data_IF_642361709527
#
_entry.id   IF_642361709527
#
_cell.length_a   1.000
_cell.length_b   1.000
_cell.length_c   1.000
_cell.angle_alpha   90.00
_cell.angle_beta   90.00
_cell.angle_gamma   90.00
#
_symmetry.space_group_name_H-M   'P 1'
#
loop_
_entity.id
_entity.type
_entity.pdbx_description
1 polymer ?
#
# COMPACT_ATOMS: atom_id res chain seq x y z
N UNK A 1 -29.39 -16.27 -10.85
CA UNK A 1 -28.36 -16.28 -10.39
C UNK A 1 -27.52 -15.21 -11.34
N UNK A 2 -27.44 -14.03 -11.86
CA UNK A 2 -25.98 -13.63 -12.76
C UNK A 2 -25.03 -13.66 -11.76
N UNK A 3 -23.93 -14.52 -12.42
CA UNK A 3 -22.76 -14.50 -11.73
C UNK A 3 -21.78 -13.45 -12.16
N UNK A 4 -22.39 -12.51 -12.83
CA UNK A 4 -21.68 -11.23 -13.01
C UNK A 4 -22.04 -10.35 -12.50
N UNK A 5 -21.91 -10.14 -11.05
CA UNK A 5 -21.91 -9.02 -10.37
C UNK A 5 -21.36 -7.78 -10.94
N UNK A 6 -21.72 -6.89 -11.43
CA UNK A 6 -20.69 -6.09 -11.20
C UNK A 6 -19.69 -5.43 -10.58
N UNK A 7 -18.34 -6.00 -11.35
CA UNK A 7 -16.79 -5.59 -10.45
C UNK A 7 -17.39 -4.20 -10.22
N UNK A 8 -16.93 -4.22 -8.64
CA UNK A 8 -16.70 -2.89 -7.97
C UNK A 8 -15.44 -2.05 -9.30
N UNK A 9 -16.03 -1.28 -9.81
CA UNK A 9 -15.51 -0.45 -10.93
C UNK A 9 -14.03 -0.09 -10.48
N UNK A 10 -13.19 -0.65 -10.56
CA UNK A 10 -11.65 -0.05 -10.66
C UNK A 10 -11.07 1.02 -10.58
N UNK A 11 -11.78 2.01 -10.07
CA UNK A 11 -11.52 3.66 -10.48
C UNK A 11 -10.11 3.84 -10.14
N UNK A 12 -9.55 3.55 -8.62
CA UNK A 12 -8.58 4.01 -8.21
C UNK A 12 -7.31 3.31 -9.44
N UNK A 13 -7.28 1.94 -9.61
CA UNK A 13 -6.30 1.10 -9.71
C UNK A 13 -6.20 1.60 -11.42
N UNK A 14 -7.33 1.63 -12.47
CA UNK A 14 -7.60 2.66 -13.53
C UNK A 14 -7.08 3.94 -13.33
N UNK A 15 -7.14 5.04 -12.97
CA UNK A 15 -6.43 6.28 -12.60
C UNK A 15 -4.79 5.73 -12.45
N UNK A 16 -4.39 5.39 -11.58
CA UNK A 16 -3.22 4.55 -11.53
C UNK A 16 -2.14 4.24 -12.76
N UNK A 17 -3.03 3.07 -13.29
CA UNK A 17 -2.42 2.81 -14.34
C UNK A 17 -2.67 3.60 -15.67
N UNK A 18 -3.31 4.46 -15.63
CA UNK A 18 -3.46 5.28 -16.69
C UNK A 18 -2.38 6.25 -16.64
N UNK A 19 -2.31 6.63 -15.31
CA UNK A 19 -1.31 8.56 -14.99
C UNK A 19 0.47 7.56 -15.27
N UNK A 20 0.72 6.33 -14.52
CA UNK A 20 1.82 5.61 -14.54
C UNK A 20 2.32 5.74 -16.08
N UNK A 21 1.34 5.63 -16.98
CA UNK A 21 1.64 5.06 -18.48
C UNK A 21 1.67 6.60 -19.03
N UNK A 22 1.05 7.46 -18.69
CA UNK A 22 1.74 8.67 -19.09
C UNK A 22 2.29 9.32 -18.64
N UNK A 23 3.24 9.18 -17.15
CA UNK A 23 3.83 9.89 -16.65
C UNK A 23 5.04 9.40 -16.39
N UNK A 24 5.10 8.59 -16.51
CA UNK A 24 6.38 7.24 -16.53
C UNK A 24 6.58 6.75 -14.99
N UNK A 25 6.50 7.53 -14.23
CA UNK A 25 6.62 7.31 -12.31
C UNK A 25 5.43 8.25 -11.39
N UNK A 26 4.94 7.49 -10.86
CA UNK A 26 3.89 7.77 -9.69
C UNK A 26 4.65 8.31 -8.51
N UNK A 27 4.10 9.08 -7.50
CA UNK A 27 4.15 9.70 -6.26
C UNK A 27 3.44 9.48 -5.24
N UNK A 28 3.92 8.93 -3.99
CA UNK A 28 2.63 8.77 -3.30
C UNK A 28 3.14 9.64 -1.44
N UNK A 29 2.37 9.77 -1.34
CA UNK A 29 2.50 10.49 0.50
C UNK A 29 1.68 9.61 1.74
N UNK A 30 2.66 9.26 1.92
CA UNK A 30 2.26 8.60 3.36
C UNK A 30 1.77 9.23 4.45
N UNK A 31 0.62 9.66 5.02
CA UNK A 31 -0.16 10.08 6.45
C UNK A 31 -0.73 8.92 7.39
N UNK A 32 0.31 8.74 8.47
CA UNK A 32 0.16 8.06 9.74
C UNK A 32 -1.21 9.28 10.75
N UNK A 33 -2.30 8.52 10.65
CA UNK A 33 -3.59 9.08 11.29
C UNK A 33 -3.34 8.81 12.65
N UNK A 34 -2.26 8.98 13.42
CA UNK A 34 -2.04 9.13 15.09
C UNK A 34 -2.60 10.33 15.74
N UNK A 35 -3.44 10.42 16.56
CA UNK A 35 -3.99 11.60 17.23
C UNK A 35 -2.71 12.14 18.23
N UNK A 36 -1.78 10.98 18.78
CA UNK A 36 -0.88 11.60 19.78
C UNK A 36 -0.22 12.30 18.70
N UNK A 37 0.10 11.89 17.39
CA UNK A 37 1.19 12.96 17.05
C UNK A 37 0.75 14.12 16.26
N UNK A 38 -0.81 14.21 15.57
CA UNK A 38 -1.67 15.20 14.94
C UNK A 38 -2.67 15.01 15.00
N UNK A 39 -3.47 16.18 14.61
CA UNK A 39 -5.43 16.37 14.42
C UNK A 39 -5.43 15.97 13.08
N UNK A 40 -6.52 15.90 12.51
CA UNK A 40 -7.51 15.60 11.35
C UNK A 40 -7.02 16.68 10.50
N UNK A 41 -6.99 18.18 11.28
CA UNK A 41 -6.92 19.21 10.51
C UNK A 41 -5.13 19.90 9.94
N UNK A 42 -4.24 18.82 10.64
CA UNK A 42 -2.81 18.90 10.56
C UNK A 42 -2.86 17.72 9.45
N UNK A 43 -3.03 16.91 9.43
CA UNK A 43 -3.47 16.07 8.13
C UNK A 43 -3.61 16.57 7.03
N UNK A 44 -4.93 16.76 6.86
CA UNK A 44 -5.72 17.79 5.59
C UNK A 44 -4.40 18.82 5.36
N UNK A 45 -4.03 20.07 6.11
CA UNK A 45 -2.73 20.52 5.48
C UNK A 45 -1.58 19.92 5.22
N UNK A 46 -1.12 18.37 5.35
CA UNK A 46 -0.09 18.27 4.64
C UNK A 46 -0.28 17.55 3.86
N UNK A 47 -1.38 16.71 3.74
CA UNK A 47 -2.02 16.22 2.38
C UNK A 47 -2.48 17.33 0.85
N UNK A 48 -2.73 18.27 1.50
CA UNK A 48 -2.42 19.73 0.42
C UNK A 48 -1.21 20.18 -0.46
N UNK A 49 -0.31 20.60 1.02
CA UNK A 49 0.70 20.18 0.80
C UNK A 49 1.28 19.48 -0.45
N UNK A 50 1.25 18.32 -0.10
CA UNK A 50 2.15 17.02 -0.89
C UNK A 50 0.99 17.23 -2.29
N UNK A 51 0.05 17.49 -2.49
CA UNK A 51 -0.63 17.58 -3.80
C UNK A 51 -0.24 19.03 -4.53
N UNK A 52 0.29 20.05 -3.99
CA UNK A 52 0.32 20.70 -4.21
C UNK A 52 2.26 20.59 -4.93
N UNK A 53 2.60 19.82 -4.39
CA UNK A 53 4.14 19.42 -4.50
C UNK A 53 3.84 18.40 -5.46
N UNK A 54 2.85 17.71 -5.61
CA UNK A 54 2.43 16.97 -7.42
C UNK A 54 2.63 15.67 -7.26
N UNK A 55 1.89 15.40 -5.89
CA UNK A 55 2.27 13.65 -5.36
C UNK A 55 0.42 12.85 -5.75
N UNK A 56 0.21 12.03 -6.40
CA UNK A 56 -0.63 11.78 -7.21
C UNK A 56 -1.26 10.63 -6.35
N UNK A 57 -1.43 10.21 -5.26
CA UNK A 57 -1.79 9.85 -3.90
C UNK A 57 -1.40 9.75 -2.76
N UNK A 58 -2.28 9.91 -2.29
CA UNK A 58 -2.49 10.01 -0.30
C UNK A 58 -2.22 8.16 0.06
N UNK A 59 -1.33 7.86 1.23
CA UNK A 59 -1.65 6.57 1.30
C UNK A 59 -1.96 6.94 2.92
N UNK A 60 -3.19 6.15 3.31
CA UNK A 60 -3.11 6.86 5.11
C UNK A 60 -2.62 5.01 5.68
N UNK A 61 -1.53 5.27 6.67
CA UNK A 61 -1.07 3.87 7.32
C UNK A 61 -0.61 3.95 7.80
N UNK A 62 -0.35 3.46 9.04
CA UNK A 62 0.54 3.42 10.71
C UNK A 62 0.66 2.15 11.20
N UNK A 63 1.69 2.17 12.35
CA UNK A 63 1.88 0.80 12.84
C UNK A 63 0.84 0.70 14.10
N UNK A 64 0.30 2.16 14.67
CA UNK A 64 -0.47 2.55 16.33
C UNK A 64 -1.79 2.70 15.90
N UNK A 65 -2.13 2.56 14.86
CA UNK A 65 -3.43 2.32 14.72
C UNK A 65 -4.42 2.25 15.40
N UNK A 66 -5.14 2.65 16.58
CA UNK A 66 -5.69 2.27 17.17
C UNK A 66 -7.25 2.86 17.47
N UNK A 67 -7.95 4.02 16.69
CA UNK A 67 -8.63 4.66 16.77
C UNK A 67 -9.28 4.51 15.39
N UNK A 68 -10.13 4.05 14.83
CA UNK A 68 -11.29 3.92 13.76
C UNK A 68 -11.80 5.33 13.32
N UNK A 69 -12.39 5.80 14.42
CA UNK A 69 -13.00 7.27 14.58
C UNK A 69 -12.46 8.35 14.19
N UNK A 70 -11.18 8.36 14.46
CA UNK A 70 -10.10 8.77 14.17
C UNK A 70 -9.29 9.31 12.62
N UNK A 71 -9.15 7.86 12.03
CA UNK A 71 -8.56 7.39 10.48
C UNK A 71 -10.51 8.06 9.89
N UNK A 72 -11.25 7.65 10.10
CA UNK A 72 -12.46 8.44 9.48
C UNK A 72 -12.20 9.68 9.33
N UNK A 73 -12.20 10.39 10.56
CA UNK A 73 -11.93 11.73 10.55
C UNK A 73 -11.01 12.54 9.73
N UNK A 74 -9.79 11.77 9.74
CA UNK A 74 -8.68 12.01 9.38
C UNK A 74 -9.04 11.78 7.54
N UNK A 75 -9.68 10.65 7.17
CA UNK A 75 -9.84 10.97 6.08
C UNK A 75 -10.60 12.18 5.19
N UNK A 76 -11.67 12.00 5.98
CA UNK A 76 -12.85 13.13 5.54
C UNK A 76 -11.88 14.47 5.46
N UNK A 77 -11.40 14.89 6.15
CA UNK A 77 -10.34 16.55 6.64
C UNK A 77 -10.00 16.66 5.05
N UNK A 78 -9.06 15.03 5.03
CA UNK A 78 -8.20 15.28 3.63
C UNK A 78 -9.65 15.53 2.29
N UNK A 79 -10.35 14.14 1.97
CA UNK A 79 -11.03 14.46 0.90
C UNK A 79 -11.67 15.66 1.01
N UNK A 80 -12.13 17.02 1.90
CA UNK A 80 -12.39 18.21 1.39
C UNK A 80 -11.37 19.17 1.06
N UNK A 81 -10.05 18.74 1.27
CA UNK A 81 -8.55 19.62 1.16
C UNK A 81 -8.00 18.91 -0.48
N UNK A 82 -8.19 17.84 -0.83
CA UNK A 82 -7.33 17.37 -2.89
C UNK A 82 -8.59 16.71 -3.00
N UNK A 83 -8.38 16.66 -4.38
CA UNK A 83 -9.19 15.96 -5.65
C UNK A 83 -8.54 14.41 -6.21
N UNK A 84 -7.13 14.05 -5.65
CA UNK A 84 -6.24 13.16 -5.47
C UNK A 84 -7.27 11.77 -4.87
N UNK A 85 -6.59 10.58 -5.27
CA UNK A 85 -7.35 9.12 -4.89
C UNK A 85 -6.54 8.91 -2.90
N UNK A 86 -7.36 8.62 -1.95
CA UNK A 86 -6.69 8.01 -0.73
C UNK A 86 -7.37 7.08 -0.27
N UNK A 87 -5.62 6.21 -0.30
CA UNK A 87 -5.65 4.70 -0.57
C UNK A 87 -5.29 4.24 0.91
N UNK A 88 -5.71 3.11 1.89
CA UNK A 88 -5.38 2.84 2.68
C UNK A 88 -4.25 1.81 2.54
N UNK A 89 -3.11 2.06 3.25
CA UNK A 89 -2.13 1.25 3.62
C UNK A 89 -2.04 0.84 5.06
N UNK A 90 -2.54 -0.80 5.25
CA UNK A 90 -2.91 -1.50 6.03
C UNK A 90 -1.70 -1.80 7.04
N UNK A 91 -1.67 -1.07 7.93
CA UNK A 91 -0.63 -1.67 9.13
C UNK A 91 -1.20 -3.60 9.92
N UNK A 92 -2.52 -3.40 9.89
CA UNK A 92 -3.38 -4.49 11.11
C UNK A 92 -4.70 -4.63 10.18
N UNK A 93 -5.41 -5.38 10.89
CA UNK A 93 -7.14 -5.45 11.18
C UNK A 93 -8.05 -4.32 11.22
N UNK A 94 -7.66 -3.70 11.78
CA UNK A 94 -8.45 -2.21 12.08
C UNK A 94 -8.17 -0.91 11.32
N UNK A 95 -7.32 -1.44 10.14
CA UNK A 95 -7.22 -0.09 9.19
C UNK A 95 -8.43 -0.48 8.06
N UNK A 96 -9.26 -0.44 8.29
CA UNK A 96 -10.51 -0.27 6.85
C UNK A 96 -11.52 0.63 7.00
N UNK A 97 -11.61 1.46 6.46
CA UNK A 97 -12.49 2.68 6.32
C UNK A 97 -13.06 2.82 4.98
N UNK A 98 -14.36 3.11 5.23
CA UNK A 98 -15.59 3.05 3.71
C UNK A 98 -15.12 4.92 3.46
N UNK A 99 -14.49 5.58 3.91
CA UNK A 99 -13.98 6.89 3.55
C UNK A 99 -13.69 6.79 2.25
N UNK A 100 -12.27 6.15 2.89
CA UNK A 100 -10.63 5.84 1.47
C UNK A 100 -11.62 5.65 0.37
N UNK A 101 -11.24 5.67 -0.63
CA UNK A 101 -11.50 5.57 -2.28
C UNK A 101 -11.15 3.91 -2.49
N UNK A 102 -9.95 3.54 -2.20
CA UNK A 102 -9.23 2.15 -1.94
C UNK A 102 -8.21 1.61 -0.41
N UNK A 103 -8.07 0.41 -0.78
CA UNK A 103 -7.25 -0.02 0.22
C UNK A 103 -6.50 -1.16 -0.77
N UNK A 104 -4.90 -0.73 -0.42
CA UNK A 104 -3.88 -2.04 -0.80
C UNK A 104 -4.17 -3.53 0.34
N UNK A 105 -4.76 -4.35 -0.56
CA UNK A 105 -4.62 -5.52 -0.47
C UNK A 105 -4.33 -6.05 -0.66
N UNK A 106 -3.20 -6.24 0.65
CA UNK A 106 -1.38 -6.72 0.90
C UNK A 106 -1.66 -8.30 1.29
N UNK A 107 -0.32 -8.80 0.81
CA UNK A 107 -0.06 -10.39 1.21
C UNK A 107 1.18 -10.09 1.33
N UNK A 108 1.92 -10.21 2.65
CA UNK A 108 3.35 -10.45 2.90
C UNK A 108 3.86 -11.92 2.63
N UNK A 109 4.67 -11.47 0.94
CA UNK A 109 4.67 -12.84 0.93
C UNK A 109 6.34 -14.07 1.10
N UNK A 110 6.73 -12.98 1.44
CA UNK A 110 7.46 -13.17 2.29
C UNK A 110 7.81 -13.57 3.80
N UNK A 111 6.64 -13.28 4.26
CA UNK A 111 6.60 -14.05 6.02
C UNK A 111 6.69 -15.03 6.03
N UNK A 112 7.34 -15.81 7.03
CA UNK A 112 7.37 -17.00 8.13
C UNK A 112 6.37 -17.37 8.45
N UNK A 113 5.25 -16.54 8.72
CA UNK A 113 4.31 -16.87 9.15
C UNK A 113 2.67 -16.72 8.23
N UNK A 114 2.29 -17.70 8.12
CA UNK A 114 0.93 -17.82 7.12
C UNK A 114 -0.07 -16.83 7.39
N UNK A 115 -0.17 -16.09 8.93
CA UNK A 115 -0.97 -15.30 8.69
C UNK A 115 -1.11 -14.16 8.76
N UNK A 116 0.13 -13.74 7.96
CA UNK A 116 0.69 -12.27 6.99
C UNK A 116 0.85 -12.73 5.98
N UNK A 117 0.72 -13.89 5.39
CA UNK A 117 0.39 -13.84 3.97
C UNK A 117 -1.22 -14.10 3.41
N UNK A 118 -2.21 -14.95 4.19
CA UNK A 118 -3.14 -15.23 3.75
C UNK A 118 -4.91 -14.88 5.19
N UNK A 119 -3.85 -15.17 6.21
CA UNK A 119 -4.82 -15.28 7.44
C UNK A 119 -5.32 -13.54 7.90
N UNK A 120 -4.44 -13.18 7.79
CA UNK A 120 -5.24 -11.44 7.85
C UNK A 120 -6.16 -10.86 7.11
N UNK A 121 -5.77 -11.57 5.66
CA UNK A 121 -6.58 -10.98 4.72
C UNK A 121 -7.62 -11.32 4.60
N UNK A 122 -8.29 -13.07 5.21
CA UNK A 122 -9.17 -13.45 4.97
C UNK A 122 -9.85 -12.86 6.12
N UNK A 123 -9.71 -12.48 7.45
CA UNK A 123 -9.99 -12.23 8.54
C UNK A 123 -10.73 -10.72 8.19
N UNK A 124 -10.16 -9.94 7.49
CA UNK A 124 -10.56 -8.25 6.69
C UNK A 124 -11.87 -8.93 5.69
N UNK A 125 -11.40 -9.64 4.53
CA UNK A 125 -11.92 -9.79 3.60
C UNK A 125 -13.68 -9.20 3.84
N UNK A 126 -14.40 -9.79 4.50
CA UNK A 126 -15.98 -9.44 4.81
C UNK A 126 -16.05 -7.93 5.12
N UNK A 127 -15.13 -7.27 6.26
CA UNK A 127 -15.22 -5.66 6.30
C UNK A 127 -15.36 -5.40 5.12
N UNK A 128 -13.96 -5.22 4.62
CA UNK A 128 -13.39 -4.93 2.86
C UNK A 128 -14.86 -4.83 2.20
N UNK A 129 -15.59 -5.88 2.09
CA UNK A 129 -16.59 -6.40 0.79
C UNK A 129 -17.35 -5.47 1.23
N UNK A 130 -17.81 -5.25 2.94
CA UNK A 130 -19.40 -4.58 3.44
C UNK A 130 -19.23 -3.03 3.23
N UNK A 131 -17.90 -2.97 3.34
CA UNK A 131 -16.97 -1.46 3.26
C UNK A 131 -17.54 -1.24 1.85
N UNK A 132 -17.75 -1.43 0.40
CA UNK A 132 -17.53 -1.39 -0.69
C UNK A 132 -16.33 -0.38 -1.52
N UNK A 133 -15.08 -1.08 -0.41
CA UNK A 133 -14.20 -0.17 -0.47
C UNK A 133 -13.78 -0.94 -2.03
N UNK A 134 -12.84 -0.57 -2.89
CA UNK A 134 -12.04 -1.07 -4.27
C UNK A 134 -10.51 -1.97 -3.59
N UNK A 135 -10.85 -2.72 -3.55
CA UNK A 135 -8.95 -3.51 -3.33
C UNK A 135 -8.21 -3.60 -4.50
N UNK A 136 -6.85 -3.35 -4.16
CA UNK A 136 -5.85 -3.35 -5.07
C UNK A 136 -4.96 -4.46 -4.76
N UNK A 137 -5.15 -5.81 -5.20
CA UNK A 137 -4.07 -6.59 -4.61
C UNK A 137 -2.58 -6.34 -4.99
N UNK A 138 -2.19 -6.36 -3.65
CA UNK A 138 -0.53 -5.99 -3.99
C UNK A 138 0.42 -7.14 -2.85
N UNK A 139 1.11 -7.85 -3.44
CA UNK A 139 2.47 -8.35 -3.24
C UNK A 139 3.52 -7.45 -2.59
N UNK A 140 3.68 -8.04 -1.26
CA UNK A 140 4.05 -6.51 -0.07
C UNK A 140 5.71 -7.61 -0.03
N UNK A 141 6.67 -7.42 -0.47
CA UNK A 141 8.48 -7.70 0.20
C UNK A 141 8.77 -7.02 0.64
N UNK A 142 9.27 -7.46 1.65
CA UNK A 142 10.50 -6.80 2.41
C UNK A 142 11.44 -7.18 2.54
N UNK A 143 12.56 -6.17 2.02
CA UNK A 143 14.07 -6.04 1.70
C UNK A 143 14.70 -6.03 3.10
N UNK A 144 15.70 -6.56 3.09
CA UNK A 144 16.64 -5.50 4.48
C UNK A 144 16.70 -4.31 4.35
N UNK A 145 16.80 -3.55 5.52
CA UNK A 145 16.86 -4.03 6.31
C UNK A 145 15.00 -4.06 7.60
N UNK A 146 14.33 -3.55 6.34
CA UNK A 146 13.09 -4.08 6.53
C UNK A 146 11.77 -3.79 8.16
N UNK A 147 13.01 -2.89 9.00
CA UNK A 147 12.87 -2.24 10.42
C UNK A 147 11.62 -2.69 10.98
N UNK A 148 10.55 -2.11 11.50
CA UNK A 148 9.43 -2.21 12.23
C UNK A 148 8.44 -3.57 11.48
N UNK A 149 8.54 -2.86 10.31
CA UNK A 149 7.84 -4.02 9.36
C UNK A 149 7.74 -5.03 9.34
N UNK A 150 9.32 -5.37 8.96
CA UNK A 150 9.88 -7.01 9.23
C UNK A 150 9.75 -7.89 10.50
N UNK A 151 10.35 -7.01 11.42
CA UNK A 151 9.87 -7.80 12.90
C UNK A 151 8.20 -7.69 13.00
N UNK A 152 7.58 -6.99 12.61
CA UNK A 152 6.25 -7.68 13.27
C UNK A 152 5.44 -8.62 12.52
N UNK A 153 5.93 -7.69 11.28
CA UNK A 153 5.49 -9.49 10.02
C UNK A 153 6.34 -10.71 9.78
N UNK A 154 6.78 -10.95 10.79
CA UNK A 154 7.86 -12.71 10.76
C UNK A 154 8.39 -12.59 9.57
N UNK A 155 8.89 -11.91 8.59
CA UNK A 155 9.65 -11.54 7.28
C UNK A 155 10.61 -12.16 7.34
N UNK A 156 11.07 -13.35 6.33
CA UNK A 156 12.14 -13.33 6.01
C UNK A 156 12.89 -12.35 4.86
N UNK A 157 13.57 -11.14 5.23
CA UNK A 157 14.51 -10.69 4.43
C UNK A 157 14.60 -10.87 3.75
N UNK A 158 14.72 -9.91 2.45
CA UNK A 158 14.78 -10.54 1.16
C UNK A 158 16.86 -9.52 0.98
N UNK A 159 17.56 -10.51 0.81
CA UNK A 159 19.06 -9.53 0.69
C UNK A 159 19.10 -8.55 -0.20
N UNK A 160 20.00 -7.45 0.48
CA UNK A 160 19.75 -6.02 -0.36
C UNK A 160 21.09 -6.39 -1.68
N UNK A 161 21.84 -7.52 -1.46
CA UNK A 161 22.92 -8.02 -2.44
C UNK A 161 22.56 -9.04 -3.00
N UNK A 162 21.00 -9.43 -2.73
CA UNK A 162 20.36 -10.35 -4.24
C UNK A 162 18.90 -10.13 -4.80
N UNK A 163 19.27 -8.99 -5.71
CA UNK A 163 18.48 -8.28 -6.34
C UNK A 163 17.44 -9.53 -7.29
N UNK A 164 18.16 -10.43 -7.71
CA UNK A 164 17.26 -11.57 -8.75
C UNK A 164 16.94 -12.66 -7.43
N UNK A 165 16.43 -12.40 -6.16
CA UNK A 165 15.98 -13.09 -5.48
C UNK A 165 14.08 -12.44 -5.04
N UNK A 166 14.50 -11.33 -5.01
CA UNK A 166 13.38 -10.14 -5.00
C UNK A 166 12.57 -10.34 -6.81
N UNK A 167 13.19 -10.50 -7.20
CA UNK A 167 12.66 -10.19 -9.03
C UNK A 167 12.27 -11.91 -9.13
N UNK A 168 12.34 -12.93 -8.54
CA UNK A 168 11.44 -14.33 -8.58
C UNK A 168 10.11 -14.39 -8.09
N UNK A 169 10.45 -13.64 -6.33
CA UNK A 169 8.88 -13.39 -5.65
C UNK A 169 8.16 -12.33 -6.58
N UNK A 170 8.72 -11.15 -7.46
CA UNK A 170 7.88 -10.39 -7.99
C UNK A 170 7.18 -10.82 -9.06
N UNK A 171 7.95 -12.22 -9.54
CA UNK A 171 7.28 -12.76 -10.96
C UNK A 171 6.67 -13.81 -10.68
N UNK A 172 6.90 -14.84 -9.31
CA UNK A 172 5.52 -15.24 -8.84
C UNK A 172 4.65 -14.67 -8.66
N UNK A 173 4.65 -13.31 -7.54
CA UNK A 173 3.40 -12.73 -7.59
C UNK A 173 2.23 -12.18 -8.65
N UNK A 174 3.18 -11.74 -10.04
CA UNK A 174 2.57 -11.20 -11.27
C UNK A 174 1.62 -12.76 -11.81
N UNK A 175 2.00 -14.17 -11.43
CA UNK A 175 1.77 -15.32 -12.24
C UNK A 175 0.64 -16.13 -11.43
N UNK A 176 0.74 -15.52 -9.80
CA UNK A 176 -0.76 -15.51 -8.91
C UNK A 176 -1.66 -14.59 -9.15
N UNK A 177 -1.49 -13.67 -9.77
CA UNK A 177 -2.38 -12.52 -10.33
C UNK A 177 -2.48 -11.54 -9.63
N UNK A 178 -1.66 -10.87 -8.77
CA UNK A 178 -1.19 -9.54 -8.27
C UNK A 178 -1.46 -8.79 -9.13
N UNK A 179 -1.92 -7.30 -8.64
CA UNK A 179 -2.29 -6.18 -9.74
C UNK A 179 -0.73 -5.23 -9.39
N UNK A 180 0.05 -5.45 -8.47
CA UNK A 180 1.02 -4.54 -7.76
C UNK A 180 1.91 -5.19 -6.89
N UNK A 181 3.04 -4.51 -7.19
CA UNK A 181 4.22 -5.26 -5.85
C UNK A 181 4.96 -4.06 -5.30
N UNK A 182 4.89 -4.08 -4.15
CA UNK A 182 5.75 -2.99 -3.38
C UNK A 182 6.84 -3.56 -2.77
N UNK A 183 8.13 -2.60 -2.89
CA UNK A 183 9.02 -3.54 -1.95
C UNK A 183 9.33 -2.36 -1.20
N UNK A 184 9.61 -3.08 0.01
CA UNK A 184 9.85 -2.37 1.19
C UNK A 184 11.02 -2.54 1.81
N UNK A 185 11.74 -1.45 2.28
CA UNK A 185 13.06 -1.57 2.84
C UNK A 185 13.01 -1.08 4.52
N UNK A 186 12.09 -0.57 4.99
CA UNK A 186 12.02 -0.04 5.98
C UNK A 186 11.38 0.85 6.43
N UNK A 187 10.41 1.95 7.31
CA UNK A 187 10.33 2.86 7.80
C UNK A 187 11.77 3.70 7.89
N UNK A 188 12.22 5.01 7.74
CA UNK A 188 13.17 5.16 8.62
C UNK A 188 14.56 4.85 8.19
N UNK A 189 14.91 3.80 7.61
CA UNK A 189 16.05 3.17 7.01
C UNK A 189 16.58 3.21 5.78
N UNK A 190 17.93 2.74 5.09
CA UNK A 190 18.00 2.56 4.27
C UNK A 190 17.07 2.64 2.71
N UNK A 191 17.47 3.42 1.94
CA UNK A 191 16.87 3.15 0.27
C UNK A 191 17.04 2.47 -0.27
N UNK A 192 16.08 2.05 -0.89
CA UNK A 192 15.95 0.09 -1.83
C UNK A 192 17.11 0.49 -2.42
N UNK A 193 18.04 -0.86 -2.71
CA UNK A 193 18.98 -0.47 -3.88
C UNK A 193 18.29 -0.70 -5.18
N UNK A 194 18.28 0.39 -6.41
CA UNK A 194 18.41 0.80 -7.29
C UNK A 194 18.31 -0.80 -8.39
N UNK A 195 19.04 -2.29 -8.39
CA UNK A 195 19.12 -3.21 -8.86
C UNK A 195 18.26 -3.68 -8.42
N UNK A 196 17.30 -3.87 -7.24
CA UNK A 196 16.24 -4.08 -7.25
C UNK A 196 15.12 -3.72 -7.66
N UNK A 197 15.24 -2.24 -7.52
CA UNK A 197 13.73 -2.02 -8.73
C UNK A 197 13.87 -1.77 -10.02
N UNK A 198 14.94 -1.63 -10.63
CA UNK A 198 14.96 -1.92 -12.05
C UNK A 198 14.77 -3.45 -12.59
N UNK A 199 15.66 -4.60 -11.87
CA UNK A 199 15.44 -5.75 -11.64
C UNK A 199 13.48 -6.02 -12.08
N UNK A 200 12.92 -5.69 -10.87
CA UNK A 200 11.97 -5.90 -10.81
C UNK A 200 10.85 -5.35 -11.95
N UNK A 201 10.82 -3.88 -12.50
CA UNK A 201 10.63 -3.70 -13.05
C UNK A 201 10.92 -3.95 -14.21
N UNK A 202 11.24 -4.46 -15.29
CA UNK A 202 12.27 -5.67 -16.35
C UNK A 202 11.55 -6.76 -16.06
N UNK A 203 11.34 -7.26 -15.40
CA UNK A 203 10.20 -8.86 -15.43
C UNK A 203 9.32 -9.30 -15.35
N UNK A 204 8.48 -7.91 -14.80
CA UNK A 204 6.54 -8.01 -14.58
C UNK A 204 6.10 -6.88 -15.49
N UNK A 205 5.06 -6.94 -16.14
CA UNK A 205 4.23 -6.06 -16.51
C UNK A 205 3.08 -5.57 -15.55
N UNK A 206 2.73 -5.67 -14.33
CA UNK A 206 2.66 -5.16 -13.78
C UNK A 206 3.20 -4.05 -12.45
N UNK A 207 2.74 -2.70 -12.19
CA UNK A 207 3.54 -2.05 -11.74
C UNK A 207 4.07 -2.35 -10.45
N UNK A 208 5.67 -1.51 -9.85
CA UNK A 208 6.51 -1.93 -8.90
C UNK A 208 6.66 -0.65 -8.21
N UNK A 209 6.17 -0.12 -6.85
CA UNK A 209 6.23 0.12 -5.77
C UNK A 209 7.35 0.25 -4.92
N UNK A 210 8.19 1.47 -4.71
CA UNK A 210 9.21 1.31 -3.85
C UNK A 210 8.56 1.89 -2.49
N UNK A 211 9.19 1.48 -1.06
CA UNK A 211 9.37 2.79 0.25
C UNK A 211 9.92 1.80 1.12
N UNK A 212 10.37 3.08 1.88
CA UNK A 212 11.11 2.81 2.72
C UNK A 212 13.02 3.50 2.80
N UNK A 213 12.83 4.64 3.56
CA UNK A 213 14.39 5.33 3.15
C UNK A 213 14.31 6.04 2.17
N UNK A 214 13.26 6.08 1.47
CA UNK A 214 13.05 6.57 0.20
C UNK A 214 13.72 6.43 -0.93
#
# INVERSE_FOLDING_TARGET
MNILNESTENRVYEYLINKINRDGALHFSLIDPDPMRQSCRKAAKMAKYAVEAGTDGILIGGSTICDQGFVDDTIESIKQSVDIPIIIFPGGLSNVSQKADAILFMSLLNSEDPYFIIGQQALASYSIKVAGLEHISMAYLIIEPGASAGWIGNARLLPRNKPKLTAAYSLAAEMFGFKTIYLEAGSGGDRIPTDHISLCSRVVDIPVIAGGGV
#
